data_IF_026729246076
#
_entry.id   IF_026729246076
#
_cell.length_a   1.000
_cell.length_b   1.000
_cell.length_c   1.000
_cell.angle_alpha   90.00
_cell.angle_beta   90.00
_cell.angle_gamma   90.00
#
_symmetry.space_group_name_H-M   'P 1'
#
loop_
_entity.id
_entity.type
_entity.pdbx_description
1 polymer ?
#
# COMPACT_ATOMS: atom_id res chain seq x y z
N UNK A 1 -28.83 -19.91 -6.57
CA UNK A 1 -27.73 -20.38 -5.57
C UNK A 1 -26.45 -19.95 -6.08
N UNK A 2 -25.43 -19.29 -6.25
CA UNK A 2 -24.07 -18.85 -6.88
C UNK A 2 -23.44 -19.12 -5.98
N UNK A 3 -22.79 -20.42 -6.28
CA UNK A 3 -21.38 -21.38 -5.32
C UNK A 3 -20.00 -20.22 -5.58
N UNK A 4 -20.12 -19.93 -4.82
CA UNK A 4 -18.49 -19.19 -4.67
C UNK A 4 -17.59 -20.10 -4.82
N UNK A 5 -16.91 -19.11 -6.08
CA UNK A 5 -15.73 -19.87 -6.78
C UNK A 5 -14.44 -19.34 -6.29
N UNK A 6 -14.33 -20.84 -5.42
CA UNK A 6 -12.56 -20.31 -4.92
C UNK A 6 -11.28 -20.59 -5.52
N UNK A 7 -10.51 -19.81 -5.77
CA UNK A 7 -9.05 -19.91 -6.74
C UNK A 7 -7.89 -19.77 -5.93
N UNK A 8 -7.26 -20.72 -5.30
CA UNK A 8 -5.99 -20.44 -4.86
C UNK A 8 -5.05 -20.88 -6.04
N UNK A 9 -3.94 -19.65 -5.88
CA UNK A 9 -2.71 -19.47 -7.10
C UNK A 9 -1.29 -19.51 -6.23
N UNK A 10 -0.41 -20.01 -6.75
CA UNK A 10 1.01 -19.68 -6.20
C UNK A 10 1.66 -19.19 -7.54
N UNK A 11 1.60 -17.96 -7.46
CA UNK A 11 2.48 -17.40 -8.36
C UNK A 11 3.19 -15.82 -7.67
N UNK A 12 4.08 -15.28 -8.19
CA UNK A 12 4.61 -13.76 -7.70
C UNK A 12 3.24 -12.80 -8.10
N UNK A 13 3.08 -12.03 -6.79
CA UNK A 13 1.77 -10.92 -6.46
C UNK A 13 1.59 -10.11 -7.83
N UNK A 14 3.21 -9.29 -8.16
CA UNK A 14 3.04 -8.40 -9.34
C UNK A 14 2.51 -9.07 -10.85
N UNK A 15 2.75 -10.01 -11.11
CA UNK A 15 2.49 -11.19 -11.84
C UNK A 15 1.03 -11.02 -12.26
N UNK A 16 0.51 -11.89 -10.97
CA UNK A 16 -0.56 -12.14 -10.54
C UNK A 16 -2.10 -10.68 -11.08
N UNK A 17 -1.81 -9.59 -10.33
CA UNK A 17 -2.48 -8.72 -10.78
C UNK A 17 -2.40 -7.98 -11.73
N UNK A 18 -1.05 -8.06 -12.98
CA UNK A 18 -1.34 -7.49 -14.16
C UNK A 18 -1.96 -8.70 -15.20
N UNK A 19 -2.20 -10.13 -14.60
CA UNK A 19 -2.54 -10.97 -15.83
C UNK A 19 -4.15 -11.88 -15.56
N UNK A 20 -4.59 -11.16 -13.71
CA UNK A 20 -5.88 -11.52 -13.59
C UNK A 20 -6.92 -10.23 -14.00
N UNK A 21 -7.90 -10.77 -14.37
CA UNK A 21 -9.13 -10.13 -14.07
C UNK A 21 -8.98 -8.95 -13.13
N UNK A 22 -9.36 -7.60 -12.94
CA UNK A 22 -8.90 -6.45 -12.36
C UNK A 22 -10.30 -6.86 -10.91
N UNK A 23 -9.52 -7.01 -9.44
CA UNK A 23 -10.22 -7.44 -8.89
C UNK A 23 -11.03 -6.21 -8.06
N UNK A 24 -12.13 -6.08 -7.50
CA UNK A 24 -12.68 -4.94 -6.26
C UNK A 24 -12.39 -4.91 -5.58
N UNK A 25 -11.64 -6.19 -4.63
CA UNK A 25 -10.90 -5.68 -3.62
C UNK A 25 -9.96 -6.45 -3.64
N UNK A 26 -8.50 -5.93 -2.83
CA UNK A 26 -7.29 -6.30 -3.45
C UNK A 26 -6.84 -5.90 -1.54
N UNK A 27 -6.15 -6.98 -1.36
CA UNK A 27 -5.43 -6.93 -0.10
C UNK A 27 -4.10 -7.09 -0.23
N UNK A 28 -3.17 -6.37 0.20
CA UNK A 28 -1.41 -6.68 0.03
C UNK A 28 -1.16 -6.56 1.18
N UNK A 29 -0.59 -7.73 1.74
CA UNK A 29 0.19 -8.06 2.91
C UNK A 29 1.57 -8.82 2.86
N UNK A 30 2.76 -7.63 2.31
CA UNK A 30 4.02 -8.08 2.04
C UNK A 30 5.00 -8.35 3.94
N UNK A 31 5.89 -8.82 4.01
CA UNK A 31 6.96 -8.74 4.78
C UNK A 31 8.01 -7.45 4.48
N UNK A 32 7.67 -6.26 4.97
CA UNK A 32 8.39 -5.26 5.28
C UNK A 32 7.31 -4.29 3.77
N UNK A 33 7.60 -3.58 3.30
CA UNK A 33 7.44 -2.67 2.24
C UNK A 33 6.89 -3.32 1.63
N UNK A 34 5.40 -2.57 1.12
CA UNK A 34 4.39 -2.67 -0.29
C UNK A 34 4.70 -1.57 -0.99
N UNK A 35 5.87 -0.50 -0.80
CA UNK A 35 6.16 0.30 -2.00
C UNK A 35 5.93 0.03 -3.40
N UNK A 36 6.94 -1.58 -3.68
CA UNK A 36 7.14 -2.44 -4.75
C UNK A 36 6.05 -2.44 -5.58
N UNK A 37 4.90 -2.82 -4.88
CA UNK A 37 3.55 -3.04 -5.69
C UNK A 37 2.28 -1.84 -6.07
N UNK A 38 2.74 -1.16 -5.08
CA UNK A 38 1.85 -0.27 -4.96
C UNK A 38 0.98 0.13 -7.02
N UNK A 39 2.36 0.37 -7.27
CA UNK A 39 1.96 0.72 -8.87
C UNK A 39 0.55 -0.18 -9.65
N UNK A 40 1.27 -0.98 -9.60
CA UNK A 40 0.22 -2.30 -10.14
C UNK A 40 -0.90 -2.52 -9.48
N UNK A 41 -1.08 -2.67 -8.46
CA UNK A 41 -2.30 -2.31 -7.76
C UNK A 41 -2.93 -1.25 -8.09
N UNK A 42 -2.48 -0.18 -8.30
CA UNK A 42 -2.85 1.23 -8.65
C UNK A 42 -3.61 1.16 -10.07
N UNK A 43 -2.59 0.76 -10.70
CA UNK A 43 -3.17 0.47 -12.36
C UNK A 43 -4.24 -0.65 -12.75
N UNK A 44 -4.51 -1.35 -11.73
CA UNK A 44 -5.32 -2.72 -12.22
C UNK A 44 -6.62 -2.55 -10.98
N UNK A 45 -6.49 -1.22 -10.20
CA UNK A 45 -8.13 -1.44 -9.74
C UNK A 45 -9.03 -0.47 -10.56
N UNK A 46 -10.39 -1.40 -10.39
CA UNK A 46 -11.16 -0.63 -11.36
C UNK A 46 -11.67 0.85 -10.59
N UNK A 47 -13.17 1.38 -11.60
CA UNK A 47 -13.27 2.54 -10.60
C UNK A 47 -14.14 2.13 -9.60
N UNK A 48 -13.63 2.91 -8.46
CA UNK A 48 -15.01 2.40 -7.05
C UNK A 48 -14.18 1.04 -6.61
N UNK A 49 -13.22 0.28 -6.80
CA UNK A 49 -12.53 -0.74 -6.68
C UNK A 49 -11.52 0.05 -4.88
N UNK A 50 -11.45 -1.36 -4.50
CA UNK A 50 -10.81 -0.85 -2.81
C UNK A 50 -9.68 -1.74 -2.83
N UNK A 51 -8.66 -0.69 -2.40
CA UNK A 51 -7.47 -1.29 -1.91
C UNK A 51 -6.69 -1.50 -0.51
N UNK A 52 -6.26 -2.28 0.24
CA UNK A 52 -6.14 -2.66 1.63
C UNK A 52 -4.69 -2.71 1.27
N UNK A 53 -3.87 -2.07 2.49
CA UNK A 53 -2.74 -2.09 2.18
C UNK A 53 -1.99 -2.39 3.68
N UNK A 54 -1.33 -3.52 4.15
CA UNK A 54 -0.03 -3.52 5.41
C UNK A 54 1.30 -3.31 5.01
N UNK A 55 1.54 -2.45 5.90
CA UNK A 55 3.31 -2.27 5.87
C UNK A 55 3.99 -2.45 6.79
N UNK A 56 4.79 -3.64 6.84
CA UNK A 56 5.39 -3.69 8.16
C UNK A 56 6.94 -3.46 8.42
N UNK A 57 7.51 -2.63 7.22
CA UNK A 57 8.70 -1.66 7.82
C UNK A 57 8.51 -0.27 8.06
N UNK A 58 8.17 -0.64 9.47
CA UNK A 58 7.63 0.64 10.14
C UNK A 58 9.15 0.95 10.86
N UNK A 59 10.57 0.96 10.91
CA UNK A 59 11.82 1.39 10.70
C UNK A 59 11.56 2.56 9.79
N UNK A 60 11.26 2.37 8.83
CA UNK A 60 11.28 3.46 7.59
C UNK A 60 10.01 4.24 7.83
N UNK A 61 9.20 3.87 7.99
CA UNK A 61 7.38 4.87 8.13
C UNK A 61 7.74 5.44 9.57
N UNK A 62 8.38 5.32 10.60
CA UNK A 62 7.95 5.68 11.87
C UNK A 62 9.82 6.36 12.27
N UNK A 63 10.06 6.50 11.02
CA UNK A 63 11.86 7.27 11.07
C UNK A 63 12.95 7.04 11.88
N UNK A 64 12.62 5.96 12.22
CA UNK A 64 13.99 5.17 12.33
C UNK A 64 14.78 5.04 11.51
N UNK A 65 15.07 4.72 10.49
CA UNK A 65 15.71 5.16 9.46
C UNK A 65 15.19 5.73 8.13
N UNK A 66 15.26 6.79 8.00
CA UNK A 66 14.99 8.31 7.08
C UNK A 66 15.25 7.74 5.21
N UNK A 67 16.44 7.89 5.28
CA UNK A 67 17.26 6.97 4.30
C UNK A 67 16.32 6.06 3.49
N UNK A 68 15.87 4.97 4.13
CA UNK A 68 14.91 3.75 3.71
C UNK A 68 13.62 4.57 3.50
N UNK A 69 12.98 5.12 3.80
CA UNK A 69 11.89 5.79 3.70
C UNK A 69 11.93 6.58 2.45
N UNK A 70 12.88 7.80 2.74
CA UNK A 70 13.19 8.22 1.06
C UNK A 70 13.47 7.37 0.09
N UNK A 71 14.02 6.68 0.00
CA UNK A 71 14.06 5.56 -1.54
C UNK A 71 13.19 4.72 -1.34
N UNK A 72 12.41 4.31 -0.23
CA UNK A 72 10.65 3.19 -0.71
C UNK A 72 9.82 4.27 -0.85
N UNK A 73 9.37 5.40 -0.21
CA UNK A 73 8.20 6.14 -0.46
C UNK A 73 8.16 7.47 -1.26
N UNK A 74 9.51 7.77 -1.54
CA UNK A 74 9.79 9.20 -1.96
C UNK A 74 9.54 10.40 -0.56
N UNK A 75 9.20 9.64 0.63
CA UNK A 75 9.11 10.61 1.58
C UNK A 75 10.54 11.35 2.51
N UNK A 76 10.19 12.32 2.88
CA UNK A 76 11.26 12.93 4.03
C UNK A 76 10.71 12.90 5.30
N UNK A 77 10.84 12.02 6.58
CA UNK A 77 10.33 12.08 7.66
C UNK A 77 11.25 12.21 9.17
N UNK A 78 11.05 12.89 9.81
CA UNK A 78 11.50 13.23 11.10
C UNK A 78 11.44 12.25 12.73
N UNK A 79 12.03 12.44 13.09
CA UNK A 79 11.92 10.96 14.52
C UNK A 79 11.44 12.03 15.62
N UNK A 80 11.43 13.20 15.68
CA UNK A 80 10.96 14.64 16.33
C UNK A 80 10.09 14.86 16.51
N UNK A 81 9.32 14.55 15.05
CA UNK A 81 8.13 14.54 14.84
C UNK A 81 6.94 14.32 15.78
N UNK A 82 6.36 14.84 16.67
CA UNK A 82 5.09 14.48 17.55
C UNK A 82 4.21 13.39 17.20
N UNK A 83 3.99 13.60 16.14
CA UNK A 83 2.89 12.38 14.95
C UNK A 83 3.91 11.90 14.15
N UNK A 84 5.20 11.35 14.56
CA UNK A 84 6.11 10.84 13.50
C UNK A 84 5.17 9.48 13.32
N UNK A 85 4.17 9.05 13.90
CA UNK A 85 3.24 7.32 13.55
C UNK A 85 2.49 7.75 12.37
N UNK A 86 1.33 8.82 12.50
CA UNK A 86 0.52 9.24 11.70
C UNK A 86 0.95 9.63 10.39
N UNK A 87 2.60 10.72 10.37
CA UNK A 87 3.58 10.69 9.31
C UNK A 87 3.96 9.79 8.26
N UNK A 88 3.67 8.71 9.51
CA UNK A 88 4.26 7.21 8.47
C UNK A 88 3.11 6.76 7.75
N UNK A 89 1.64 6.99 8.90
CA UNK A 89 0.03 6.43 7.35
C UNK A 89 -0.09 7.77 6.56
N UNK A 90 0.54 9.02 6.86
CA UNK A 90 0.17 9.85 5.49
C UNK A 90 1.14 9.26 4.60
N UNK A 91 2.59 8.98 4.60
CA UNK A 91 3.37 9.05 3.65
C UNK A 91 2.79 7.18 3.14
N UNK A 92 2.63 6.42 3.46
CA UNK A 92 1.90 5.27 2.68
C UNK A 92 0.56 5.83 2.19
N UNK A 93 -0.28 6.62 2.75
CA UNK A 93 -1.38 7.10 1.88
C UNK A 93 -1.04 7.82 0.84
N UNK A 94 0.04 8.24 1.10
CA UNK A 94 0.52 9.73 -0.26
C UNK A 94 1.04 8.76 -1.26
N UNK A 95 1.94 7.72 -1.26
CA UNK A 95 2.46 6.91 -2.06
C UNK A 95 1.86 5.79 -2.40
N UNK A 96 0.01 5.72 -2.08
CA UNK A 96 -0.47 5.35 -3.13
C UNK A 96 -1.35 5.99 -3.75
N UNK A 97 -1.43 7.61 -3.29
CA UNK A 97 -2.10 8.29 -4.15
C UNK A 97 -1.15 8.65 -5.34
N UNK A 98 0.25 8.76 -4.97
CA UNK A 98 1.04 8.94 -6.42
C UNK A 98 1.32 8.13 -7.30
N UNK A 99 1.02 6.40 -6.97
CA UNK A 99 1.30 5.55 -7.86
C UNK A 99 -0.28 5.86 -8.65
N UNK A 100 -1.42 5.95 -7.86
CA UNK A 100 -2.98 5.99 -8.17
C UNK A 100 -2.83 7.18 -9.53
N UNK A 101 -2.41 8.44 -9.25
CA UNK A 101 -2.00 9.56 -10.06
C UNK A 101 -0.98 9.22 -11.43
N UNK A 102 -0.67 8.34 -11.52
CA UNK A 102 0.34 7.80 -12.69
C UNK A 102 -0.58 7.20 -13.55
N UNK A 103 -1.69 6.81 -12.89
CA UNK A 103 -2.70 5.86 -14.24
C UNK A 103 -3.61 6.60 -14.56
N UNK A 104 -3.80 8.19 -14.27
CA UNK A 104 -5.15 9.22 -14.23
C UNK A 104 -6.17 8.84 -12.97
N UNK A 105 -5.90 8.05 -12.51
CA UNK A 105 -6.85 7.46 -10.53
C UNK A 105 -6.40 8.77 -9.32
N UNK A 106 -7.83 8.91 -8.78
CA UNK A 106 -7.58 9.53 -6.91
C UNK A 106 -7.68 8.06 -6.52
N UNK A 107 -7.63 8.78 -4.90
CA UNK A 107 -7.69 8.00 -4.26
C UNK A 107 -8.33 8.66 -2.59
N UNK A 108 -9.35 8.01 -2.25
CA UNK A 108 -9.87 8.32 -0.84
C UNK A 108 -9.34 7.30 0.58
N UNK A 109 -8.41 7.68 1.34
CA UNK A 109 -8.30 7.31 2.38
C UNK A 109 -9.63 6.60 3.21
N UNK A 110 -9.75 5.55 3.33
CA UNK A 110 -11.52 5.21 4.31
C UNK A 110 -11.44 4.52 5.73
N UNK A 111 -10.08 4.05 5.38
CA UNK A 111 -9.85 4.07 7.17
C UNK A 111 -7.76 3.77 7.16
N UNK A 112 -7.29 4.04 8.77
CA UNK A 112 -6.13 4.16 8.70
C UNK A 112 -5.78 3.95 9.86
N UNK A 113 -4.22 3.43 10.22
CA UNK A 113 -4.01 2.70 11.48
C UNK A 113 -2.64 2.79 11.41
N UNK A 114 -2.02 3.22 12.81
CA UNK A 114 -0.86 3.33 13.04
C UNK A 114 -0.15 2.42 14.28
N UNK A 115 -0.22 1.13 14.02
CA UNK A 115 0.24 0.33 15.35
C UNK A 115 1.94 0.26 15.46
N UNK A 116 1.99 -0.75 16.98
CA UNK A 116 3.28 -0.70 16.51
C UNK A 116 4.48 -1.18 15.63
N UNK A 117 3.71 -2.40 15.27
CA UNK A 117 4.62 -3.29 14.14
C UNK A 117 3.97 -2.87 13.09
N UNK A 118 3.11 -2.36 12.69
CA UNK A 118 2.37 -2.11 11.25
C UNK A 118 1.82 -1.05 10.76
N UNK A 119 1.82 -0.41 9.82
CA UNK A 119 0.80 0.74 9.03
C UNK A 119 -0.02 -0.02 8.37
N UNK A 120 -1.17 0.23 8.70
CA UNK A 120 -2.34 0.18 7.67
C UNK A 120 -2.91 1.30 6.86
#
# INVERSE_FOLDING_TARGET
SGALALRVVCADARALVHLASPFEYAHLDPFGSCAQHLDGFAARAPHGGLISLTATDTSALYAHYPRVARRAYAATLERSDANWREAGVRVLCGALAVAAARHGKGMQPLHSCAAAHFVH
#
